data_IF_590537443281
#
_entry.id   IF_590537443281
#
_cell.length_a   1.000
_cell.length_b   1.000
_cell.length_c   1.000
_cell.angle_alpha   90.00
_cell.angle_beta   90.00
_cell.angle_gamma   90.00
#
_symmetry.space_group_name_H-M   'P 1'
#
loop_
_entity.id
_entity.type
_entity.pdbx_description
1 polymer ?
#
# COMPACT_ATOMS: atom_id res chain seq x y z
N UNK A 1 12.54 -10.69 2.79
CA UNK A 1 12.49 -9.59 3.57
C UNK A 1 13.30 -8.30 3.17
N UNK A 2 12.34 -7.18 2.78
CA UNK A 2 12.16 -5.79 2.57
C UNK A 2 12.08 -5.75 1.04
N UNK A 3 12.73 -5.00 -0.03
CA UNK A 3 12.07 -5.59 -1.66
C UNK A 3 13.34 -5.18 -2.33
N UNK A 4 14.28 -4.48 -2.39
CA UNK A 4 15.11 -3.92 -3.03
C UNK A 4 16.06 -5.03 -2.95
N UNK A 5 16.60 -5.81 -2.01
CA UNK A 5 17.36 -6.93 -2.13
C UNK A 5 16.71 -8.18 -1.61
N UNK A 6 15.29 -8.01 -1.79
CA UNK A 6 14.50 -9.49 -1.93
C UNK A 6 14.93 -10.39 -2.89
N UNK A 7 14.94 -11.74 -2.94
CA UNK A 7 15.36 -12.68 -3.60
C UNK A 7 14.18 -12.92 -5.27
N UNK A 8 13.02 -12.61 -4.65
CA UNK A 8 11.73 -11.95 -5.22
C UNK A 8 11.99 -10.93 -6.21
N UNK A 9 12.71 -9.92 -6.57
CA UNK A 9 12.86 -8.58 -6.41
C UNK A 9 13.77 -8.84 -8.04
N UNK A 10 13.99 -9.83 -8.65
CA UNK A 10 14.39 -10.26 -10.23
C UNK A 10 13.53 -9.62 -11.36
N UNK A 11 12.27 -9.33 -11.07
CA UNK A 11 11.12 -9.88 -12.03
C UNK A 11 10.62 -8.34 -12.71
N UNK A 12 9.90 -7.84 -13.87
CA UNK A 12 9.63 -6.92 -14.42
C UNK A 12 7.68 -6.83 -14.29
N UNK A 13 7.61 -6.53 -13.25
CA UNK A 13 6.09 -6.92 -13.05
C UNK A 13 5.36 -5.64 -13.59
N UNK A 14 3.68 -6.48 -13.88
CA UNK A 14 2.65 -5.65 -14.72
C UNK A 14 2.87 -4.47 -13.90
N UNK A 15 2.54 -4.45 -12.54
CA UNK A 15 2.16 -3.66 -11.44
C UNK A 15 2.94 -4.12 -9.94
N UNK A 16 3.64 -2.97 -9.12
CA UNK A 16 4.01 -3.22 -7.98
C UNK A 16 3.19 -2.47 -6.74
N UNK A 17 3.03 -3.34 -5.76
CA UNK A 17 1.74 -3.51 -4.58
C UNK A 17 3.02 -3.51 -3.06
N UNK A 18 2.35 -1.84 -2.43
CA UNK A 18 3.01 -1.58 -1.52
C UNK A 18 1.85 -1.62 -0.73
N UNK A 19 1.38 -2.70 0.20
CA UNK A 19 0.28 -2.57 1.25
C UNK A 19 0.16 -1.81 2.64
N UNK A 20 1.15 -1.91 3.37
CA UNK A 20 1.42 -1.12 4.47
C UNK A 20 3.17 -0.95 4.54
N UNK A 21 3.36 -0.08 5.51
CA UNK A 21 5.11 0.62 6.33
C UNK A 21 4.40 0.22 7.67
N UNK A 22 4.72 -0.38 8.53
CA UNK A 22 4.83 -0.73 9.87
C UNK A 22 6.92 -0.71 10.36
N UNK A 23 7.47 -0.08 12.00
CA UNK A 23 8.58 0.03 12.26
C UNK A 23 8.52 -1.90 12.21
N UNK A 24 8.47 -2.73 11.84
CA UNK A 24 8.49 -3.90 11.95
C UNK A 24 10.17 -4.38 11.32
N UNK A 25 11.08 -5.04 11.83
CA UNK A 25 12.19 -5.67 11.26
C UNK A 25 13.37 -4.11 10.93
N UNK A 26 13.00 -4.00 12.03
CA UNK A 26 13.73 -2.18 12.08
C UNK A 26 15.93 -2.84 12.13
N UNK A 27 16.15 -3.73 12.85
CA UNK A 27 17.44 -4.41 12.62
C UNK A 27 18.07 -4.57 11.05
N UNK A 28 16.97 -4.91 9.65
CA UNK A 28 17.69 -5.24 8.65
C UNK A 28 16.79 -4.18 7.54
N UNK A 29 15.88 -3.17 7.71
CA UNK A 29 15.13 -2.08 7.12
C UNK A 29 15.50 -0.93 7.43
N UNK A 30 15.90 -0.56 9.05
CA UNK A 30 16.33 0.85 9.15
C UNK A 30 15.27 1.53 10.49
N UNK A 31 16.02 2.21 10.82
CA UNK A 31 15.07 2.58 12.39
C UNK A 31 13.56 3.66 12.47
N UNK A 32 14.12 4.30 10.78
CA UNK A 32 12.59 4.94 10.60
C UNK A 32 11.54 4.18 9.94
N UNK A 33 10.87 4.95 9.31
CA UNK A 33 9.46 4.75 8.62
C UNK A 33 9.84 4.82 7.43
N UNK A 34 10.44 5.75 6.66
CA UNK A 34 11.01 6.72 5.89
C UNK A 34 12.45 5.68 5.00
N UNK A 35 13.03 5.08 6.25
CA UNK A 35 14.27 4.07 5.72
C UNK A 35 13.50 2.52 5.22
N UNK A 36 12.64 2.41 5.91
CA UNK A 36 11.81 0.57 6.08
C UNK A 36 11.27 1.19 4.64
N UNK A 37 10.39 2.15 4.31
CA UNK A 37 9.88 2.20 2.82
C UNK A 37 11.07 2.57 1.89
N UNK A 38 11.79 2.90 1.80
CA UNK A 38 13.11 3.28 1.02
C UNK A 38 13.42 1.50 0.54
N UNK A 39 13.32 0.69 1.57
CA UNK A 39 14.16 -0.51 1.03
C UNK A 39 12.88 -1.83 0.28
N UNK A 40 11.55 -1.03 0.87
CA UNK A 40 10.58 -2.00 0.19
C UNK A 40 9.93 -1.21 -0.97
N UNK A 41 10.29 0.41 -1.13
CA UNK A 41 10.01 0.79 -2.81
C UNK A 41 10.92 0.59 -3.65
N UNK A 42 12.01 -0.52 -3.25
CA UNK A 42 13.03 -1.44 -4.31
C UNK A 42 12.56 -2.34 -5.33
N UNK A 43 11.00 -2.14 -4.89
CA UNK A 43 10.31 -3.14 -5.78
C UNK A 43 9.93 -2.61 -7.15
N UNK A 44 10.02 -1.33 -7.02
CA UNK A 44 9.31 -0.38 -8.30
C UNK A 44 10.38 -0.14 -9.28
N UNK A 45 9.74 -0.30 -10.26
CA UNK A 45 10.44 -0.38 -11.67
C UNK A 45 9.83 0.67 -12.41
N UNK A 46 11.12 1.14 -13.25
CA UNK A 46 10.66 2.18 -14.47
C UNK A 46 9.33 1.96 -14.98
N UNK A 47 8.09 3.17 -15.41
CA UNK A 47 7.39 3.10 -16.01
C UNK A 47 6.06 2.20 -15.99
N UNK A 48 6.17 1.18 -15.01
CA UNK A 48 5.27 0.54 -14.16
C UNK A 48 4.86 0.68 -13.42
N UNK A 49 3.05 0.62 -13.02
CA UNK A 49 2.67 1.27 -11.94
C UNK A 49 2.82 1.02 -10.99
N UNK A 50 2.63 1.58 -9.36
CA UNK A 50 2.83 1.44 -7.79
C UNK A 50 1.59 1.34 -7.11
N UNK A 51 0.97 0.49 -6.72
CA UNK A 51 -0.49 0.79 -5.67
C UNK A 51 0.35 1.01 -4.34
N UNK A 52 -0.39 2.17 -3.64
CA UNK A 52 0.42 2.01 -2.66
C UNK A 52 -0.47 2.62 -1.91
N UNK A 53 -0.26 1.62 -0.50
CA UNK A 53 -1.68 1.42 0.73
C UNK A 53 -1.44 2.11 1.87
N UNK A 54 0.26 3.04 1.88
CA UNK A 54 -0.15 3.84 2.77
C UNK A 54 -0.23 5.16 3.00
N UNK A 55 -0.94 5.32 4.35
CA UNK A 55 -2.40 6.34 3.76
C UNK A 55 -1.69 7.70 4.01
N UNK A 56 -0.21 7.98 4.67
CA UNK A 56 0.15 9.16 4.81
C UNK A 56 1.42 9.41 5.73
N UNK A 57 2.01 10.45 5.54
CA UNK A 57 3.40 10.58 6.41
C UNK A 57 4.52 10.26 5.52
N UNK A 58 5.88 9.95 6.20
CA UNK A 58 7.32 10.14 5.62
C UNK A 58 7.51 8.69 4.70
N UNK A 59 6.71 7.36 5.41
CA UNK A 59 6.91 6.74 4.38
C UNK A 59 6.10 6.61 2.68
N UNK A 60 4.96 7.37 3.42
CA UNK A 60 4.14 7.90 1.76
C UNK A 60 4.70 8.26 0.84
N UNK A 61 5.36 9.41 1.15
CA UNK A 61 6.20 10.37 0.60
C UNK A 61 7.63 9.47 0.49
N UNK A 62 8.15 8.86 0.88
CA UNK A 62 9.59 8.14 0.61
C UNK A 62 9.33 6.86 -0.49
N UNK A 63 8.04 6.03 -0.59
CA UNK A 63 7.68 6.15 -1.75
C UNK A 63 7.17 6.52 -2.78
N UNK A 64 6.38 7.57 -2.83
CA UNK A 64 6.00 8.40 -4.05
C UNK A 64 6.86 8.65 -4.71
N UNK A 65 8.50 9.56 -3.78
CA UNK A 65 9.55 10.09 -4.73
C UNK A 65 10.05 9.03 -5.22
N UNK A 66 9.83 7.98 -5.03
CA UNK A 66 10.45 6.69 -5.66
C UNK A 66 9.88 6.73 -7.31
N UNK A 67 8.41 6.42 -7.02
CA UNK A 67 7.83 6.22 -8.28
C UNK A 67 8.21 7.47 -9.17
N UNK A 68 7.89 8.67 -8.60
CA UNK A 68 8.29 9.89 -9.50
C UNK A 68 9.78 9.86 -10.41
N UNK A 69 10.69 9.54 -9.59
CA UNK A 69 11.99 9.23 -9.91
C UNK A 69 12.41 8.30 -11.60
N UNK A 70 11.27 7.07 -11.35
CA UNK A 70 11.17 6.12 -11.81
C UNK A 70 10.08 6.09 -12.73
N UNK A 71 9.78 7.48 -12.86
CA UNK A 71 8.87 7.69 -13.66
C UNK A 71 7.24 6.08 -14.00
N UNK A 72 7.01 5.98 -12.58
CA UNK A 72 6.34 4.92 -12.56
C UNK A 72 4.85 5.96 -12.13
N UNK A 73 4.09 5.59 -12.45
CA UNK A 73 2.24 5.62 -12.48
C UNK A 73 1.64 5.53 -10.60
N UNK A 74 1.51 6.61 -10.07
CA UNK A 74 1.67 6.38 -8.20
C UNK A 74 0.02 6.38 -8.03
N UNK A 75 -0.34 5.49 -7.69
CA UNK A 75 -1.71 5.01 -7.37
C UNK A 75 -2.02 5.32 -5.69
N UNK A 76 -2.25 5.80 -5.09
CA UNK A 76 -2.29 6.26 -3.44
C UNK A 76 -4.12 5.55 -3.15
N UNK A 77 -3.83 4.49 -2.54
CA UNK A 77 -4.96 3.78 -2.56
C UNK A 77 -6.26 4.54 -1.38
N UNK A 78 -5.68 5.55 -0.45
CA UNK A 78 -6.76 6.08 0.76
C UNK A 78 -6.11 7.52 0.46
N UNK A 79 -6.38 7.90 -0.66
CA UNK A 79 -6.13 9.39 -0.66
C UNK A 79 -7.26 10.45 -0.60
N UNK A 80 -7.62 11.10 0.76
CA UNK A 80 -8.48 12.07 0.43
C UNK A 80 -9.17 11.49 1.96
N UNK A 81 -10.11 12.92 2.22
CA UNK A 81 -11.08 11.89 3.84
C UNK A 81 -12.34 11.51 2.98
N UNK A 82 -12.78 10.39 3.73
CA UNK A 82 -13.68 9.17 3.29
C UNK A 82 -13.16 8.62 1.69
N UNK A 83 -11.92 8.42 1.68
CA UNK A 83 -11.77 7.10 0.28
C UNK A 83 -12.03 6.05 0.97
N UNK A 84 -12.03 5.64 2.44
CA UNK A 84 -12.38 4.46 2.90
C UNK A 84 -13.33 4.47 4.44
N UNK A 85 -14.15 3.66 3.88
CA UNK A 85 -15.14 4.01 5.09
C UNK A 85 -15.31 2.65 5.85
N UNK A 86 -15.29 2.56 7.37
CA UNK A 86 -15.60 0.95 7.93
C UNK A 86 -16.62 1.14 8.65
N UNK A 87 -17.60 0.49 8.68
CA UNK A 87 -18.93 -0.09 9.73
C UNK A 87 -18.82 -1.47 10.54
N UNK A 88 -18.88 -1.57 11.72
CA UNK A 88 -19.52 -2.65 12.17
C UNK A 88 -20.68 -2.96 12.31
N UNK A 89 -20.37 -4.29 12.08
CA UNK A 89 -21.83 -5.16 11.51
C UNK A 89 -21.94 -6.12 12.75
N UNK A 90 -23.40 -7.10 12.89
CA UNK A 90 -23.61 -7.95 14.16
C UNK A 90 -22.54 -8.90 13.53
N UNK A 91 -21.88 -9.33 11.81
CA UNK A 91 -21.36 -10.41 11.42
C UNK A 91 -19.75 -10.00 11.38
N UNK A 92 -19.35 -8.99 11.72
CA UNK A 92 -18.01 -8.55 11.90
C UNK A 92 -17.73 -6.87 11.05
N UNK A 93 -17.34 -7.00 9.79
CA UNK A 93 -17.50 -5.44 9.44
C UNK A 93 -17.50 -5.53 7.77
N UNK A 94 -18.23 -4.53 7.74
CA UNK A 94 -18.45 -4.29 6.22
C UNK A 94 -17.33 -2.49 5.63
N UNK A 95 -17.14 -2.59 4.84
CA UNK A 95 -16.08 -1.34 4.10
C UNK A 95 -16.95 -1.01 2.76
N UNK A 96 -16.83 0.19 2.75
CA UNK A 96 -17.00 1.14 1.82
C UNK A 96 -15.15 1.85 0.90
N UNK A 97 -14.88 1.28 -0.03
CA UNK A 97 -13.37 1.86 -0.47
C UNK A 97 -14.40 2.81 -1.85
N UNK A 98 -13.83 3.98 -2.22
CA UNK A 98 -14.43 5.09 -2.68
C UNK A 98 -12.97 5.50 -4.19
N UNK A 99 -13.22 5.33 -5.69
CA UNK A 99 -11.91 5.50 -5.97
C UNK A 99 -12.77 6.22 -7.52
N UNK A 100 -11.91 7.53 -7.50
CA UNK A 100 -12.85 8.46 -8.86
C UNK A 100 -14.41 8.63 -8.44
N UNK A 101 -15.25 8.16 -9.44
CA UNK A 101 -17.19 8.27 -9.49
C UNK A 101 -17.20 6.50 -8.81
N UNK A 102 -16.35 5.79 -8.46
CA UNK A 102 -17.04 4.78 -8.49
C UNK A 102 -16.94 4.60 -6.51
N UNK A 103 -17.92 3.71 -6.41
CA UNK A 103 -17.85 3.11 -4.62
C UNK A 103 -18.01 1.65 -4.68
N UNK A 104 -17.20 1.06 -4.46
CA UNK A 104 -16.57 -0.42 -3.79
C UNK A 104 -17.03 -0.45 -2.38
N UNK A 105 -18.41 -1.70 -2.29
CA UNK A 105 -19.26 -2.29 -0.92
C UNK A 105 -18.53 -3.78 -0.94
N UNK A 106 -18.11 -3.62 0.19
CA UNK A 106 -17.50 -5.37 0.15
C UNK A 106 -17.38 -5.72 1.97
N UNK A 107 -17.35 -7.30 1.87
CA UNK A 107 -16.83 -7.79 3.30
C UNK A 107 -15.90 -8.58 3.23
N UNK A 108 -14.95 -8.41 4.28
CA UNK A 108 -13.74 -9.38 4.13
C UNK A 108 -14.45 -10.96 5.19
N UNK A 109 -14.22 -11.91 4.15
CA UNK A 109 -14.23 -13.16 5.37
C UNK A 109 -13.52 -13.19 6.32
N UNK A 110 -12.33 -12.85 6.36
CA UNK A 110 -11.65 -13.03 7.49
C UNK A 110 -11.72 -11.82 8.65
N UNK A 111 -11.90 -11.77 9.93
CA UNK A 111 -11.91 -10.95 10.76
C UNK A 111 -10.86 -10.10 11.25
N UNK A 112 -11.53 -8.72 11.04
CA UNK A 112 -10.60 -7.76 11.42
C UNK A 112 -10.47 -6.43 10.63
N UNK A 113 -10.76 -5.59 11.25
CA UNK A 113 -10.74 -4.20 10.34
C UNK A 113 -9.61 -3.65 9.26
N UNK A 114 -8.63 -4.58 9.65
CA UNK A 114 -6.94 -4.21 8.58
C UNK A 114 -7.33 -4.99 7.74
N UNK A 115 -8.05 -5.84 7.37
CA UNK A 115 -8.39 -6.70 6.42
C UNK A 115 -9.12 -6.02 5.18
N UNK A 116 -10.30 -4.90 5.56
CA UNK A 116 -10.86 -4.23 4.43
C UNK A 116 -9.68 -3.27 3.78
N UNK A 117 -8.89 -2.88 4.57
CA UNK A 117 -7.70 -2.26 4.03
C UNK A 117 -7.23 -2.76 3.05
N UNK A 118 -6.52 -4.03 3.39
CA UNK A 118 -6.16 -5.00 2.59
C UNK A 118 -6.67 -5.23 0.70
N UNK A 119 -7.90 -5.36 1.36
CA UNK A 119 -9.08 -5.42 0.11
C UNK A 119 -8.79 -4.60 -0.42
N UNK A 120 -9.26 -3.32 -0.21
CA UNK A 120 -8.83 -1.88 -0.96
C UNK A 120 -8.04 -2.09 -1.59
N UNK A 121 -6.54 -2.62 -1.59
CA UNK A 121 -5.73 -2.36 -2.15
C UNK A 121 -5.49 -2.64 -3.18
N UNK A 122 -6.32 -4.62 -3.04
CA UNK A 122 -6.61 -5.50 -4.34
C UNK A 122 -7.21 -4.96 -5.11
N UNK A 123 -8.48 -3.88 -4.97
CA UNK A 123 -9.36 -3.43 -5.78
C UNK A 123 -8.52 -2.16 -7.38
#
# INVERSE_FOLDING_TARGET
MGGRFDATNVVEPSVSVITTISGEHKKFLGETLSQIAFEKAGIVKRGIPVVCGVEEGEARETIKKRAEELRAPFHAVFAGKRSFITQKTDKGYSFVYRKDKENYSFTASLQGKHQGKNAAVAI
#
